data_IF_753120166450
#
_entry.id   IF_753120166450
#
_cell.length_a   1.000
_cell.length_b   1.000
_cell.length_c   1.000
_cell.angle_alpha   90.00
_cell.angle_beta   90.00
_cell.angle_gamma   90.00
#
_symmetry.space_group_name_H-M   'P 1'
#
loop_
_entity.id
_entity.type
_entity.pdbx_description
1 polymer ?
#
# COMPACT_ATOMS: atom_id res chain seq x y z
N UNK A 1 -3.75 1.69 -15.48
CA UNK A 1 -2.74 2.42 -16.65
C UNK A 1 -1.64 3.04 -15.64
N UNK A 2 -0.53 2.79 -15.58
CA UNK A 2 0.20 3.33 -15.33
C UNK A 2 0.21 4.55 -14.89
N UNK A 3 0.11 5.71 -13.46
CA UNK A 3 0.32 7.08 -13.56
C UNK A 3 1.75 7.75 -13.93
N UNK A 4 1.15 9.11 -14.99
CA UNK A 4 2.54 9.56 -15.38
C UNK A 4 3.47 10.06 -14.53
N UNK A 5 4.71 9.78 -14.29
CA UNK A 5 5.55 10.54 -13.14
C UNK A 5 5.81 9.07 -12.04
N UNK A 6 5.18 7.97 -12.52
CA UNK A 6 5.42 7.16 -11.08
C UNK A 6 6.23 5.82 -12.16
N UNK A 7 6.94 5.60 -12.44
CA UNK A 7 8.20 4.37 -13.63
C UNK A 7 8.28 3.83 -12.03
N UNK A 8 9.15 4.15 -11.27
CA UNK A 8 9.92 3.35 -10.02
C UNK A 8 9.16 2.85 -9.25
N UNK A 9 7.86 3.36 -8.91
CA UNK A 9 7.20 2.51 -7.93
C UNK A 9 6.11 1.84 -8.34
N UNK A 10 5.75 2.02 -9.76
CA UNK A 10 5.05 1.11 -10.05
C UNK A 10 5.99 0.00 -10.36
N UNK A 11 6.83 0.10 -10.93
CA UNK A 11 7.90 -1.28 -11.28
C UNK A 11 8.09 -2.12 -9.51
N UNK A 12 8.49 -1.38 -8.22
CA UNK A 12 8.63 -2.04 -7.65
C UNK A 12 7.04 -2.79 -6.79
N UNK A 13 6.07 -2.18 -7.54
CA UNK A 13 4.86 -2.87 -6.68
C UNK A 13 4.36 -4.13 -7.33
N UNK A 14 5.07 -4.23 -8.82
CA UNK A 14 4.73 -5.35 -8.97
C UNK A 14 6.15 -6.22 -9.49
N UNK A 15 7.34 -6.28 -8.48
CA UNK A 15 8.45 -6.79 -8.36
C UNK A 15 8.35 -8.31 -8.28
N UNK A 16 7.75 -8.46 -7.37
CA UNK A 16 7.40 -9.84 -6.96
C UNK A 16 6.33 -10.69 -8.29
N UNK A 17 5.57 -9.97 -8.79
CA UNK A 17 4.83 -10.70 -9.34
C UNK A 17 5.70 -10.83 -10.91
N UNK A 18 6.86 -10.20 -11.07
CA UNK A 18 7.80 -10.56 -12.43
C UNK A 18 8.34 -11.77 -12.57
N UNK A 19 8.51 -12.21 -13.95
CA UNK A 19 9.38 -13.48 -14.21
C UNK A 19 10.73 -13.14 -13.24
N UNK A 20 11.95 -14.09 -13.55
CA UNK A 20 13.14 -14.07 -13.45
C UNK A 20 14.17 -13.17 -14.37
N UNK A 21 13.63 -13.29 -15.54
CA UNK A 21 14.26 -11.66 -16.65
C UNK A 21 13.97 -10.65 -16.39
N UNK A 22 12.22 -9.94 -16.62
CA UNK A 22 11.68 -8.99 -16.15
C UNK A 22 12.51 -8.54 -14.72
N UNK A 23 12.69 -9.46 -13.76
CA UNK A 23 12.89 -8.88 -12.23
C UNK A 23 14.88 -8.65 -12.47
N UNK A 24 15.27 -9.11 -13.53
CA UNK A 24 16.59 -8.28 -13.94
C UNK A 24 16.88 -7.02 -14.88
N UNK A 25 15.71 -7.05 -15.62
CA UNK A 25 15.27 -5.64 -16.06
C UNK A 25 14.89 -4.56 -14.29
N UNK A 26 14.48 -5.08 -14.16
CA UNK A 26 13.60 -3.99 -12.89
C UNK A 26 14.53 -3.68 -12.25
N UNK A 27 15.45 -4.71 -11.63
CA UNK A 27 17.04 -4.29 -10.86
C UNK A 27 17.72 -3.14 -11.51
N UNK A 28 18.20 -3.11 -12.63
CA UNK A 28 18.72 -2.41 -12.80
C UNK A 28 18.06 -0.60 -13.34
N UNK A 29 16.41 -1.02 -13.46
CA UNK A 29 16.12 0.79 -13.72
C UNK A 29 15.97 1.19 -12.43
N UNK A 30 15.76 -0.06 -11.39
CA UNK A 30 15.39 0.84 -10.00
C UNK A 30 16.70 0.95 -9.61
N UNK A 31 17.98 0.68 -10.01
CA UNK A 31 19.82 0.88 -10.08
C UNK A 31 20.21 2.40 -10.20
N UNK A 32 19.92 2.05 -11.76
CA UNK A 32 20.51 2.56 -12.45
C UNK A 32 19.34 3.52 -13.62
N UNK A 33 18.26 4.31 -12.95
CA UNK A 33 17.35 4.76 -13.45
C UNK A 33 17.96 6.00 -14.94
N UNK A 34 18.83 6.78 -14.65
CA UNK A 34 19.21 8.12 -15.49
C UNK A 34 20.06 6.89 -16.73
N UNK A 35 21.01 5.99 -16.39
CA UNK A 35 21.38 4.99 -17.21
C UNK A 35 20.25 4.92 -18.26
N UNK A 36 18.92 4.26 -17.87
CA UNK A 36 17.68 3.95 -18.85
C UNK A 36 17.07 4.90 -19.33
N UNK A 37 17.05 5.93 -18.45
CA UNK A 37 16.47 7.37 -19.26
C UNK A 37 17.27 7.54 -20.77
N UNK A 38 18.35 8.12 -20.85
CA UNK A 38 19.67 8.06 -21.47
C UNK A 38 19.45 7.46 -22.63
N UNK A 39 19.57 6.23 -21.94
CA UNK A 39 20.22 5.18 -23.37
C UNK A 39 19.04 4.81 -24.48
N UNK A 40 19.46 4.62 -25.50
CA UNK A 40 18.76 4.06 -26.61
C UNK A 40 18.07 2.20 -26.33
N UNK A 41 17.66 2.22 -27.07
CA UNK A 41 16.74 0.90 -26.59
C UNK A 41 18.01 -0.63 -27.10
N UNK A 42 18.36 -0.34 -27.54
CA UNK A 42 19.37 -1.46 -28.40
C UNK A 42 20.55 -1.62 -27.27
N UNK A 43 20.53 -0.56 -26.87
CA UNK A 43 21.97 -0.41 -25.83
C UNK A 43 21.76 -0.61 -24.65
N UNK A 44 20.46 -0.22 -23.86
CA UNK A 44 20.03 -1.08 -22.67
C UNK A 44 19.79 -2.44 -22.81
N UNK A 45 19.07 -2.77 -23.82
CA UNK A 45 19.06 -4.52 -23.95
C UNK A 45 20.63 -5.50 -24.09
N UNK A 46 21.56 -4.87 -24.64
CA UNK A 46 23.01 -5.38 -24.45
C UNK A 46 23.63 -5.06 -23.28
N UNK A 47 22.92 -4.23 -22.37
CA UNK A 47 23.83 -3.92 -21.09
C UNK A 47 23.16 -5.08 -20.25
N UNK A 48 21.56 -5.60 -20.25
CA UNK A 48 21.08 -6.43 -19.71
C UNK A 48 21.21 -7.83 -20.26
N UNK A 49 22.16 -7.81 -21.33
CA UNK A 49 21.90 -9.22 -22.12
C UNK A 49 20.77 -9.69 -22.30
N UNK A 50 19.37 -9.13 -22.52
CA UNK A 50 18.38 -9.52 -22.97
C UNK A 50 18.11 -9.03 -24.17
N UNK A 51 17.05 -9.84 -25.14
CA UNK A 51 17.10 -9.38 -26.69
C UNK A 51 15.67 -8.02 -26.51
N UNK A 52 15.94 -6.85 -27.47
CA UNK A 52 15.24 -5.62 -27.40
C UNK A 52 13.65 -6.34 -27.09
N UNK A 53 13.16 -7.44 -27.82
CA UNK A 53 11.56 -7.52 -27.83
C UNK A 53 11.24 -7.93 -26.26
N UNK A 54 12.31 -8.54 -25.36
CA UNK A 54 11.81 -9.20 -24.01
C UNK A 54 11.67 -7.40 -23.37
N UNK A 55 12.68 -6.43 -23.48
CA UNK A 55 12.79 -5.16 -22.96
C UNK A 55 11.52 -4.16 -23.23
N UNK A 56 10.95 -4.42 -24.51
CA UNK A 56 9.57 -3.75 -24.91
C UNK A 56 8.34 -4.67 -24.33
N UNK A 57 8.73 -5.44 -24.20
CA UNK A 57 7.55 -6.65 -23.55
C UNK A 57 7.07 -6.62 -21.90
N UNK A 58 8.34 -6.27 -20.91
CA UNK A 58 8.58 -5.88 -19.99
C UNK A 58 8.14 -4.46 -19.99
N UNK A 59 8.28 -3.67 -20.66
CA UNK A 59 7.18 -2.33 -20.32
C UNK A 59 5.72 -2.28 -20.61
N UNK A 60 5.74 -3.39 -21.32
CA UNK A 60 4.06 -3.39 -21.53
C UNK A 60 3.43 -4.22 -20.18
N UNK A 61 4.31 -4.82 -19.79
CA UNK A 61 3.60 -5.69 -18.57
C UNK A 61 3.49 -5.32 -17.23
N UNK A 62 4.07 -3.57 -17.10
CA UNK A 62 4.25 -2.86 -15.94
C UNK A 62 3.46 -1.80 -16.80
N UNK A 63 2.87 -1.20 -17.82
CA UNK A 63 1.58 -1.12 -18.23
C UNK A 63 1.88 -0.13 -19.42
N UNK A 64 2.87 0.52 -19.63
CA UNK A 64 3.12 1.40 -20.64
C UNK A 64 3.22 1.11 -22.43
N UNK A 65 2.78 1.50 -23.13
CA UNK A 65 2.73 1.01 -24.60
C UNK A 65 3.77 0.20 -25.03
N UNK A 66 4.90 0.64 -24.66
CA UNK A 66 6.28 0.30 -24.82
C UNK A 66 7.61 0.92 -24.58
N UNK A 67 8.69 0.73 -24.68
CA UNK A 67 9.90 1.48 -24.36
C UNK A 67 10.31 2.76 -24.68
N UNK A 68 9.38 3.38 -25.75
CA UNK A 68 9.70 5.07 -25.80
C UNK A 68 8.80 5.69 -24.88
N UNK A 69 7.43 5.16 -24.57
CA UNK A 69 6.70 5.59 -23.60
C UNK A 69 7.06 5.81 -22.27
N UNK A 70 7.66 4.52 -22.26
CA UNK A 70 8.19 3.77 -20.80
C UNK A 70 9.50 4.85 -20.21
N UNK A 71 10.39 5.30 -21.38
CA UNK A 71 11.57 5.85 -21.62
C UNK A 71 11.16 7.60 -21.11
N UNK A 72 9.94 7.85 -21.71
CA UNK A 72 9.37 9.08 -22.00
C UNK A 72 9.05 9.42 -20.14
N UNK A 73 8.00 8.76 -19.46
CA UNK A 73 7.77 8.87 -18.31
C UNK A 73 9.25 8.56 -17.20
N UNK A 74 9.56 8.01 -17.56
CA UNK A 74 11.13 7.61 -16.73
C UNK A 74 11.56 8.90 -16.62
N UNK A 75 11.74 9.60 -17.77
CA UNK A 75 12.89 11.12 -17.36
C UNK A 75 11.66 12.19 -17.01
N UNK A 76 10.70 12.09 -17.36
CA UNK A 76 9.90 12.95 -16.72
C UNK A 76 9.99 12.93 -14.89
N UNK A 77 9.67 11.60 -14.53
CA UNK A 77 10.05 11.61 -13.32
C UNK A 77 11.46 12.19 -12.44
N UNK A 78 12.22 11.43 -13.18
CA UNK A 78 13.48 11.80 -13.06
C UNK A 78 13.77 13.31 -12.73
N UNK A 79 13.71 13.99 -13.86
CA UNK A 79 13.65 15.33 -13.76
C UNK A 79 12.56 16.33 -13.02
N UNK A 80 11.29 15.79 -12.51
CA UNK A 80 10.46 16.06 -11.19
C UNK A 80 11.34 16.11 -9.73
N UNK A 81 11.98 15.06 -9.82
CA UNK A 81 12.85 14.58 -8.33
C UNK A 81 14.14 15.47 -8.54
N UNK A 82 14.54 16.13 -9.58
CA UNK A 82 15.98 16.88 -9.65
C UNK A 82 15.60 18.33 -9.26
N UNK A 83 14.13 18.66 -9.02
CA UNK A 83 13.61 20.14 -8.88
C UNK A 83 13.30 19.86 -7.36
N UNK A 84 13.45 19.34 -6.70
CA UNK A 84 13.29 18.86 -5.38
C UNK A 84 14.21 18.48 -4.54
N UNK A 85 15.66 18.41 -4.93
CA UNK A 85 16.74 18.33 -4.34
C UNK A 85 17.20 19.16 -3.47
N UNK A 86 17.39 19.38 -2.47
CA UNK A 86 18.36 19.55 -1.91
C UNK A 86 18.51 18.46 -0.28
N UNK A 87 19.49 17.30 -0.84
CA UNK A 87 19.82 16.07 -0.20
C UNK A 87 18.84 15.55 0.21
N UNK A 88 19.16 13.96 -0.66
CA UNK A 88 18.40 12.60 -0.44
C UNK A 88 19.17 12.07 0.28
N UNK A 89 19.08 12.67 1.65
CA UNK A 89 19.61 11.85 2.81
C UNK A 89 19.16 10.14 2.28
N UNK A 90 20.83 9.34 2.37
CA UNK A 90 20.44 8.11 2.27
C UNK A 90 19.69 7.36 3.45
N UNK A 91 18.63 6.71 3.54
CA UNK A 91 17.90 5.76 4.60
C UNK A 91 18.00 4.93 4.68
N UNK A 92 19.57 4.54 4.41
CA UNK A 92 20.00 3.17 4.92
C UNK A 92 20.78 3.82 6.56
N UNK A 93 20.59 3.47 7.30
CA UNK A 93 21.15 3.48 8.81
C UNK A 93 22.95 2.76 8.91
N UNK A 94 24.21 3.79 8.63
CA UNK A 94 25.39 3.05 9.07
C UNK A 94 25.69 3.03 10.41
N UNK A 95 27.18 1.81 10.69
CA UNK A 95 27.67 1.61 11.91
C UNK A 95 28.06 3.15 12.52
N UNK A 96 28.36 4.15 11.92
CA UNK A 96 28.83 5.40 12.14
C UNK A 96 27.81 6.02 12.40
N UNK A 97 26.66 6.10 11.89
CA UNK A 97 25.43 7.20 12.24
C UNK A 97 25.25 7.40 13.78
N UNK A 98 25.35 8.68 14.52
CA UNK A 98 25.04 8.99 15.10
C UNK A 98 23.67 9.26 15.97
N UNK A 99 22.60 9.72 16.76
CA UNK A 99 21.41 9.12 17.06
C UNK A 99 20.87 10.65 16.41
N UNK A 100 21.32 11.51 16.12
CA UNK A 100 20.20 12.80 15.13
C UNK A 100 20.29 12.18 14.11
N UNK A 101 21.39 11.70 13.33
CA UNK A 101 21.37 11.30 11.66
C UNK A 101 20.39 10.15 11.63
N UNK A 102 20.47 9.26 12.29
CA UNK A 102 19.48 8.04 12.65
C UNK A 102 17.98 8.83 12.46
N UNK A 103 17.74 9.84 12.94
CA UNK A 103 16.45 10.11 13.63
C UNK A 103 15.95 11.10 12.37
N UNK A 104 16.84 11.75 11.49
CA UNK A 104 16.53 12.35 10.24
C UNK A 104 16.27 11.15 9.08
N UNK A 105 17.26 10.20 9.15
CA UNK A 105 17.20 9.06 8.19
C UNK A 105 15.77 8.11 8.47
N UNK A 106 15.58 8.00 9.89
CA UNK A 106 14.08 7.18 9.61
C UNK A 106 12.71 8.66 9.07
N UNK A 107 13.12 10.00 9.63
CA UNK A 107 12.04 11.04 9.20
C UNK A 107 11.95 11.06 7.73
N UNK A 108 13.19 10.74 6.92
CA UNK A 108 12.96 10.46 5.48
C UNK A 108 12.50 9.18 4.79
N UNK A 109 12.31 8.17 5.49
CA UNK A 109 12.24 7.13 5.17
C UNK A 109 10.46 7.21 4.72
N UNK A 110 9.68 7.57 6.28
CA UNK A 110 8.73 7.81 6.66
C UNK A 110 7.92 8.50 5.77
N UNK A 111 8.86 9.96 5.27
CA UNK A 111 8.00 10.72 4.61
C UNK A 111 8.07 10.45 3.01
N UNK A 112 8.84 9.60 2.41
CA UNK A 112 9.04 9.00 1.04
C UNK A 112 8.22 7.77 1.27
N UNK A 113 7.55 7.08 2.03
CA UNK A 113 6.72 5.89 2.24
C UNK A 113 5.72 6.70 1.80
N UNK A 114 5.39 8.04 2.30
CA UNK A 114 4.26 8.80 2.97
C UNK A 114 3.57 8.97 1.22
N UNK A 115 4.49 9.74 0.70
CA UNK A 115 4.91 10.15 -0.85
C UNK A 115 4.36 9.17 -1.45
N UNK A 116 4.84 8.49 -1.55
CA UNK A 116 5.07 6.83 -2.64
C UNK A 116 3.77 6.45 -2.40
N UNK A 117 3.06 6.37 -0.88
CA UNK A 117 1.56 6.04 -1.01
C UNK A 117 0.72 6.84 -1.73
N UNK A 118 0.96 8.41 -1.63
CA UNK A 118 -0.22 9.11 -2.15
C UNK A 118 0.00 8.77 -3.79
N UNK A 119 1.00 8.50 -4.29
CA UNK A 119 1.61 8.24 -5.89
C UNK A 119 0.60 7.20 -6.47
N UNK A 120 0.53 6.12 -5.36
CA UNK A 120 0.24 4.98 -5.63
C UNK A 120 -1.06 5.04 -5.91
N UNK A 121 -1.77 5.23 -4.91
CA UNK A 121 -2.90 5.38 -4.31
C UNK A 121 -4.35 5.37 -5.33
N UNK A 122 -5.00 4.38 -6.30
CA UNK A 122 -5.91 4.89 -7.12
C UNK A 122 -7.06 5.75 -6.19
N UNK A 123 -6.86 6.87 -6.18
CA UNK A 123 -8.48 7.56 -5.90
C UNK A 123 -9.72 7.30 -6.11
N UNK A 124 -9.71 6.70 -7.03
CA UNK A 124 -11.28 5.97 -7.62
C UNK A 124 -11.35 4.20 -6.93
N UNK A 125 -10.69 3.83 -7.03
CA UNK A 125 -10.62 2.70 -5.78
C UNK A 125 -11.03 3.02 -4.85
N UNK A 126 -10.11 4.13 -3.82
CA UNK A 126 -10.61 4.19 -2.95
C UNK A 126 -11.67 4.92 -2.45
N UNK A 127 -12.65 5.71 -3.35
CA UNK A 127 -13.53 6.41 -3.59
C UNK A 127 -14.75 5.00 -3.12
N UNK A 128 -14.64 4.44 -3.64
CA UNK A 128 -15.71 2.94 -3.90
C UNK A 128 -15.25 2.43 -2.94
N UNK A 129 -14.32 2.03 -2.11
CA UNK A 129 -14.48 1.69 -0.62
C UNK A 129 -14.88 2.63 0.05
N UNK A 130 -14.68 4.15 0.47
CA UNK A 130 -15.47 4.23 1.56
C UNK A 130 -16.71 4.49 0.92
N UNK A 131 -17.34 4.33 -0.13
CA UNK A 131 -18.44 4.39 -0.21
C UNK A 131 -19.22 2.90 0.54
N UNK A 132 -18.61 2.08 0.17
CA UNK A 132 -18.90 0.56 -0.06
C UNK A 132 -18.84 0.32 1.64
N UNK A 133 -17.95 0.77 2.25
CA UNK A 133 -17.99 1.12 4.35
C UNK A 133 -19.08 1.80 4.46
N UNK A 134 -19.58 3.10 4.03
CA UNK A 134 -20.73 4.13 4.30
C UNK A 134 -22.15 3.06 4.28
N UNK A 135 -21.87 2.05 3.19
CA UNK A 135 -23.27 1.43 3.53
C UNK A 135 -23.62 0.18 3.79
N UNK A 136 -22.26 -0.51 4.31
CA UNK A 136 -21.46 -1.87 5.11
C UNK A 136 -22.36 -2.13 6.34
N UNK A 137 -23.35 -3.15 6.55
CA UNK A 137 -23.51 -3.63 8.23
C UNK A 137 -22.40 -3.61 8.82
N UNK A 138 -21.68 -4.37 8.63
CA UNK A 138 -20.61 -4.94 9.27
C UNK A 138 -19.23 -4.73 8.69
N UNK A 139 -18.29 -4.24 9.11
CA UNK A 139 -16.60 -4.08 8.49
C UNK A 139 -15.60 -4.85 8.95
N UNK A 140 -15.25 -5.91 8.30
CA UNK A 140 -14.13 -6.70 9.03
C UNK A 140 -12.46 -6.25 8.50
N UNK A 141 -11.27 -6.38 9.42
CA UNK A 141 -10.06 -5.77 9.00
C UNK A 141 -9.25 -7.33 9.25
N UNK A 142 -8.77 -7.79 8.67
CA UNK A 142 -8.03 -9.06 8.79
C UNK A 142 -6.10 -8.82 8.40
N UNK A 143 -5.56 -9.13 9.24
CA UNK A 143 -4.27 -9.02 9.07
C UNK A 143 -3.15 -10.24 10.23
N UNK A 144 -2.04 -10.29 9.62
CA UNK A 144 -1.34 -11.13 10.75
C UNK A 144 0.10 -10.33 11.09
N UNK A 145 0.54 -10.46 12.18
CA UNK A 145 1.78 -9.82 12.49
C UNK A 145 1.55 -8.10 12.45
N UNK A 146 2.16 -7.76 11.92
CA UNK A 146 2.67 -6.16 12.62
C UNK A 146 1.18 -5.47 10.82
N UNK A 147 0.47 -5.60 10.36
CA UNK A 147 -0.19 -5.89 9.35
C UNK A 147 -1.62 -5.99 10.82
N UNK A 148 -2.06 -6.96 11.27
CA UNK A 148 -2.86 -7.42 12.63
C UNK A 148 -2.53 -6.01 13.50
N UNK A 149 -1.88 -5.04 13.70
CA UNK A 149 -1.90 -4.02 14.89
C UNK A 149 -2.83 -3.08 13.95
N UNK A 150 -2.54 -2.86 12.89
CA UNK A 150 -2.51 -1.81 11.70
C UNK A 150 -4.41 -2.09 11.89
N UNK A 151 -4.94 -3.17 11.63
CA UNK A 151 -5.60 -3.32 11.60
C UNK A 151 -6.71 -2.86 12.78
N UNK A 152 -6.18 -3.53 13.88
CA UNK A 152 -6.67 -3.04 15.11
C UNK A 152 -7.16 -1.49 15.47
N UNK A 153 -5.68 -1.10 15.33
CA UNK A 153 -5.87 -0.03 15.24
C UNK A 153 -7.23 0.83 14.31
N UNK A 154 -7.59 0.66 12.90
CA UNK A 154 -8.73 1.35 11.94
C UNK A 154 -9.68 0.66 13.02
N UNK A 155 -10.35 -0.39 13.54
CA UNK A 155 -11.24 -0.84 14.19
C UNK A 155 -11.84 -0.06 15.18
N UNK A 156 -10.10 0.14 15.64
CA UNK A 156 -10.61 1.34 17.49
C UNK A 156 -11.53 2.84 16.74
N UNK A 157 -10.52 3.62 15.66
CA UNK A 157 -10.86 4.80 15.01
C UNK A 157 -12.64 4.89 14.58
N UNK A 158 -12.95 3.65 13.54
CA UNK A 158 -13.94 3.51 13.07
C UNK A 158 -15.05 3.28 14.28
N UNK A 159 -14.39 2.35 15.08
CA UNK A 159 -15.84 2.45 15.99
C UNK A 159 -16.41 3.28 16.45
N UNK A 160 -15.27 4.11 17.36
CA UNK A 160 -15.78 5.50 17.56
C UNK A 160 -16.05 6.47 16.94
N UNK A 161 -16.54 6.24 15.71
CA UNK A 161 -17.29 7.54 14.65
C UNK A 161 -18.79 6.45 14.20
N UNK A 162 -19.24 5.50 15.18
CA UNK A 162 -20.01 4.40 14.81
C UNK A 162 -20.20 3.30 13.96
N UNK A 163 -19.33 2.94 13.99
CA UNK A 163 -19.69 1.51 12.61
C UNK A 163 -19.35 0.57 13.39
N UNK A 164 -19.95 -0.94 12.99
CA UNK A 164 -20.23 -1.83 13.54
C UNK A 164 -18.69 -2.74 12.55
N UNK A 165 -17.41 -2.68 13.25
CA UNK A 165 -16.64 -3.16 13.22
C UNK A 165 -15.36 -4.18 14.01
N UNK A 166 -14.84 -5.14 13.26
CA UNK A 166 -14.04 -5.96 14.07
C UNK A 166 -12.61 -6.33 13.61
N UNK A 167 -11.74 -6.53 14.26
CA UNK A 167 -10.56 -7.29 13.82
C UNK A 167 -9.88 -7.99 14.45
N UNK A 168 -9.22 -8.94 13.50
CA UNK A 168 -8.33 -10.14 14.39
C UNK A 168 -7.14 -10.42 13.37
N UNK A 169 -5.85 -10.69 13.98
CA UNK A 169 -5.26 -11.62 13.46
C UNK A 169 -5.04 -13.25 13.94
N UNK A 170 -5.90 -13.82 14.61
CA UNK A 170 -6.01 -15.45 14.51
C UNK A 170 -6.46 -15.58 13.61
N UNK A 171 -5.85 -16.44 13.04
CA UNK A 171 -6.03 -17.48 11.00
C UNK A 171 -7.78 -17.58 11.50
N UNK A 172 -7.71 -19.29 12.62
CA UNK A 172 -8.99 -19.95 13.29
C UNK A 172 -10.39 -18.70 13.04
N UNK A 173 -9.87 -17.67 13.74
CA UNK A 173 -11.24 -16.79 14.01
C UNK A 173 -11.56 -15.62 12.73
N UNK A 174 -10.33 -15.39 11.63
CA UNK A 174 -10.24 -14.85 10.83
C UNK A 174 -11.43 -15.78 9.64
N UNK A 175 -10.83 -17.34 9.46
CA UNK A 175 -11.42 -18.04 9.03
C UNK A 175 -13.25 -18.10 8.92
N UNK A 176 -13.45 -18.05 10.30
CA UNK A 176 -14.86 -18.05 11.19
C UNK A 176 -15.51 -17.05 10.78
N UNK A 177 -15.19 -15.81 11.10
CA UNK A 177 -15.49 -14.75 10.33
C UNK A 177 -15.74 -14.64 8.97
N UNK A 178 -14.89 -14.29 8.09
CA UNK A 178 -15.21 -14.59 7.07
C UNK A 178 -15.70 -15.54 6.62
N UNK A 179 -16.30 -16.52 6.82
CA UNK A 179 -17.69 -17.54 6.43
C UNK A 179 -18.65 -17.14 6.93
N UNK A 180 -19.31 -16.32 7.67
CA UNK A 180 -20.27 -15.76 8.53
C UNK A 180 -20.31 -14.40 7.57
N UNK A 181 -19.79 -13.69 6.75
CA UNK A 181 -19.76 -12.42 6.07
C UNK A 181 -21.12 -12.49 5.21
N UNK A 182 -21.55 -11.10 4.87
CA UNK A 182 -22.69 -11.24 3.52
C UNK A 182 -22.38 -10.41 2.62
N UNK A 183 -23.43 -10.58 1.61
CA UNK A 183 -23.41 -8.84 0.54
C UNK A 183 -23.52 -7.96 0.84
N UNK A 184 -23.96 -7.91 2.33
CA UNK A 184 -24.11 -6.13 3.18
C UNK A 184 -22.76 -6.30 3.84
N UNK A 185 -21.73 -7.07 4.30
CA UNK A 185 -20.62 -6.76 5.00
C UNK A 185 -18.98 -6.28 4.25
N UNK A 186 -18.53 -5.58 4.62
CA UNK A 186 -17.02 -5.56 4.23
C UNK A 186 -15.67 -6.10 4.47
N UNK A 187 -15.53 -6.63 3.78
CA UNK A 187 -13.82 -7.52 4.09
C UNK A 187 -12.56 -6.72 4.10
N UNK A 188 -11.62 -6.14 4.73
CA UNK A 188 -10.82 -5.87 4.52
C UNK A 188 -9.29 -6.37 4.87
N UNK A 189 -8.64 -6.74 3.97
CA UNK A 189 -7.17 -7.75 4.18
C UNK A 189 -5.91 -6.52 4.32
N UNK A 190 -5.17 -6.54 4.55
CA UNK A 190 -4.32 -5.95 4.96
C UNK A 190 -3.04 -7.16 4.97
N UNK A 191 -2.11 -6.88 3.85
CA UNK A 191 -1.21 -7.63 3.82
C UNK A 191 0.06 -6.91 3.09
N UNK A 192 1.04 -6.09 3.36
CA UNK A 192 1.74 -5.38 2.93
C UNK A 192 2.42 -5.98 1.82
N UNK A 193 2.81 -7.38 1.92
CA UNK A 193 4.14 -8.23 0.75
C UNK A 193 2.73 -9.08 -0.03
N UNK A 194 1.41 -8.62 0.32
CA UNK A 194 0.77 -9.67 -0.51
C UNK A 194 0.48 -11.20 -0.69
N UNK A 195 1.55 -11.97 -0.06
CA UNK A 195 1.75 -13.09 0.19
C UNK A 195 1.38 -13.67 1.38
N UNK A 196 0.47 -13.16 2.17
CA UNK A 196 0.01 -13.42 3.77
C UNK A 196 -0.55 -15.14 3.26
N UNK A 197 -0.54 -16.15 3.51
CA UNK A 197 -1.89 -17.34 3.06
C UNK A 197 -2.88 -16.89 3.74
N UNK A 198 -2.82 -17.00 4.59
CA UNK A 198 -4.04 -16.68 6.03
C UNK A 198 -4.93 -14.93 5.76
N UNK A 199 -4.40 -13.74 5.38
CA UNK A 199 -4.58 -12.59 4.70
C UNK A 199 -6.13 -13.40 3.72
N UNK A 200 -5.00 -13.78 1.97
CA UNK A 200 -5.45 -14.11 1.10
C UNK A 200 -6.32 -15.28 1.12
N UNK A 201 -6.65 -16.07 1.80
CA UNK A 201 -7.54 -17.52 1.91
C UNK A 201 -8.87 -16.46 2.79
N UNK A 202 -8.42 -16.03 3.77
CA UNK A 202 -9.72 -15.27 4.51
C UNK A 202 -10.32 -14.41 3.62
N UNK A 203 -9.89 -13.60 2.55
CA UNK A 203 -10.61 -12.76 0.97
C UNK A 203 -11.12 -13.94 0.42
N UNK A 204 -10.26 -14.61 0.03
CA UNK A 204 -11.48 -15.91 -1.19
C UNK A 204 -12.36 -16.36 0.03
N UNK A 205 -12.69 -16.43 1.42
CA UNK A 205 -13.95 -17.02 1.97
C UNK A 205 -15.08 -15.55 1.78
N UNK A 206 -14.60 -14.50 2.52
CA UNK A 206 -15.15 -13.34 2.14
C UNK A 206 -15.91 -13.40 0.70
N UNK A 207 -15.44 -13.27 -0.29
CA UNK A 207 -15.61 -12.99 -1.50
C UNK A 207 -16.66 -14.26 -2.27
N UNK A 208 -16.87 -15.22 -1.13
CA UNK A 208 -17.39 -16.68 -1.42
C UNK A 208 -18.83 -16.70 -1.18
N UNK A 209 -18.92 -15.62 -0.02
CA UNK A 209 -20.01 -15.54 0.30
C UNK A 209 -20.66 -14.04 0.08
N UNK A 210 -20.18 -13.76 -1.18
CA UNK A 210 -20.73 -12.36 -1.56
C UNK A 210 -19.73 -10.91 -0.86
N UNK A 211 -19.53 -10.92 0.50
CA UNK A 211 -18.98 -9.69 0.89
C UNK A 211 -18.12 -8.54 -0.07
N UNK A 212 -18.11 -7.50 0.12
CA UNK A 212 -17.09 -6.34 -0.62
C UNK A 212 -15.77 -6.66 -0.21
N UNK A 213 -14.61 -7.32 -0.46
CA UNK A 213 -13.24 -7.68 -0.76
C UNK A 213 -12.29 -6.29 -1.06
N UNK A 214 -11.75 -6.01 -0.17
CA UNK A 214 -10.66 -4.61 -0.35
C UNK A 214 -9.14 -5.99 0.14
N UNK A 215 -8.00 -5.25 -0.26
CA UNK A 215 -6.77 -5.59 -0.32
C UNK A 215 -6.64 -3.86 -0.46
N UNK A 216 -5.20 -4.35 0.93
CA UNK A 216 -4.41 -2.98 1.48
C UNK A 216 -2.91 -3.77 1.44
N UNK A 217 -2.51 -3.26 0.31
CA UNK A 217 -0.95 -3.80 -0.15
C UNK A 217 0.36 -2.97 -0.84
N UNK A 218 1.33 -3.22 -1.00
CA UNK A 218 2.20 -2.62 -2.10
C UNK A 218 1.92 -3.72 -3.12
N UNK A 219 1.76 -5.04 -3.04
CA UNK A 219 1.74 -5.40 -4.37
C UNK A 219 0.79 -5.61 -5.15
N UNK A 220 0.36 -4.95 -6.22
CA UNK A 220 -0.48 -4.88 -7.22
C UNK A 220 -1.18 -6.37 -7.88
N UNK A 221 -0.03 -7.41 -7.54
CA UNK A 221 -0.69 -8.69 -8.59
C UNK A 221 -0.24 -9.50 -7.60
N UNK A 222 -0.89 -10.28 -6.79
CA UNK A 222 -0.58 -11.24 -5.34
C UNK A 222 -1.79 -11.88 -5.03
N UNK A 223 -1.46 -12.65 -4.71
CA UNK A 223 -2.53 -14.40 -3.93
C UNK A 223 -3.51 -13.29 -3.08
N UNK A 224 -3.51 -11.79 -2.20
CA UNK A 224 -4.14 -10.87 -1.42
C UNK A 224 -5.08 -9.98 -2.61
N UNK A 225 -4.47 -9.73 -3.79
CA UNK A 225 -5.35 -9.25 -4.60
C UNK A 225 -6.71 -9.77 -5.61
N UNK A 226 -6.01 -10.96 -5.75
CA UNK A 226 -6.86 -11.90 -6.26
C UNK A 226 -8.26 -11.91 -6.16
N UNK A 227 -8.48 -11.88 -4.79
CA UNK A 227 -9.72 -12.10 -3.90
C UNK A 227 -10.26 -10.60 -3.97
N UNK A 228 -9.68 -9.56 -4.50
CA UNK A 228 -10.50 -8.14 -3.90
C UNK A 228 -11.06 -7.94 -4.97
N UNK A 229 -12.20 -7.21 -4.88
CA UNK A 229 -13.03 -5.85 -5.50
C UNK A 229 -12.12 -4.47 -5.84
N UNK A 230 -11.32 -4.65 -4.70
CA UNK A 230 -11.07 -3.00 -4.65
C UNK A 230 -9.00 -3.57 -4.11
N UNK A 231 -8.61 -2.83 -4.79
CA UNK A 231 -6.53 -2.58 -4.50
C UNK A 231 -6.44 -1.26 -4.23
N UNK A 232 -5.93 -1.04 -3.01
CA UNK A 232 -5.29 -0.01 -2.37
C UNK A 232 -4.12 0.06 -2.22
N UNK A 233 -3.21 0.32 -3.08
CA UNK A 233 -1.59 0.50 -2.72
C UNK A 233 -1.10 1.17 -1.45
N UNK A 234 -0.27 0.86 -1.25
CA UNK A 234 0.87 1.36 -0.56
C UNK A 234 2.44 1.54 -0.59
N UNK A 235 3.07 2.60 -0.24
CA UNK A 235 4.16 2.62 -0.55
C UNK A 235 5.13 1.56 0.19
N UNK A 236 6.69 1.43 -0.60
CA UNK A 236 7.25 0.38 0.09
C UNK A 236 8.46 0.79 0.20
N UNK A 237 9.28 1.90 0.75
CA UNK A 237 9.96 1.95 0.41
C UNK A 237 11.06 1.56 1.77
N UNK A 238 11.72 0.16 1.44
CA UNK A 238 12.42 -0.62 2.43
C UNK A 238 13.80 -0.25 2.21
N UNK A 239 14.66 -0.15 3.30
CA UNK A 239 15.91 0.01 3.44
C UNK A 239 16.56 -1.86 3.80
N UNK A 240 17.98 -2.03 3.72
CA UNK A 240 18.23 -3.92 3.85
C UNK A 240 17.10 -4.31 5.24
N UNK A 241 17.06 -3.88 6.50
CA UNK A 241 16.19 -4.17 7.34
C UNK A 241 14.85 -4.35 7.13
N UNK A 242 14.46 -5.75 6.40
CA UNK A 242 12.81 -6.06 5.39
C UNK A 242 12.11 -6.61 6.88
N UNK A 243 11.43 -6.62 6.75
CA UNK A 243 9.81 -6.61 7.63
C UNK A 243 9.37 -6.41 9.07
N UNK A 244 10.17 -5.60 9.70
CA UNK A 244 9.61 -4.55 10.63
C UNK A 244 9.80 -3.12 10.45
N UNK A 245 9.97 -2.44 9.38
CA UNK A 245 10.26 -1.29 9.31
C UNK A 245 9.05 -0.34 9.27
N UNK A 246 9.30 0.75 10.20
CA UNK A 246 8.37 1.31 10.24
C UNK A 246 7.29 2.02 9.33
N UNK A 247 8.11 2.23 8.05
CA UNK A 247 7.40 2.51 7.09
C UNK A 247 6.52 1.67 6.44
N UNK A 248 6.48 0.42 6.56
CA UNK A 248 4.96 -0.72 6.12
C UNK A 248 4.05 0.14 6.97
N UNK A 249 4.35 0.00 8.63
CA UNK A 249 3.06 0.34 8.99
C UNK A 249 2.31 2.16 8.93
N UNK A 250 3.53 2.74 9.04
CA UNK A 250 2.58 4.17 8.37
C UNK A 250 1.93 4.26 7.17
N UNK A 251 2.38 3.31 6.45
CA UNK A 251 2.16 3.67 5.04
C UNK A 251 0.42 2.54 5.36
N UNK A 252 0.44 1.71 5.98
CA UNK A 252 -1.14 0.84 6.26
C UNK A 252 -1.54 1.83 6.89
N UNK A 253 -1.16 2.51 8.04
CA UNK A 253 -2.02 3.45 8.95
C UNK A 253 -2.41 4.84 8.03
N UNK A 254 -1.33 5.13 7.52
CA UNK A 254 -1.78 6.17 6.49
C UNK A 254 -3.17 5.70 5.54
N UNK A 255 -3.39 5.60 4.77
CA UNK A 255 -4.04 4.73 4.19
C UNK A 255 -5.70 4.97 4.77
N UNK A 256 -5.64 3.94 5.90
CA UNK A 256 -6.53 3.66 6.80
C UNK A 256 -7.12 4.95 7.61
N UNK A 257 -6.69 6.10 7.63
CA UNK A 257 -6.64 7.46 8.01
C UNK A 257 -7.19 8.21 7.13
N UNK A 258 -7.10 8.24 5.70
CA UNK A 258 -7.23 8.52 4.51
C UNK A 258 -8.60 8.21 4.08
N UNK A 259 -9.17 6.96 4.57
CA UNK A 259 -10.34 6.18 4.47
C UNK A 259 -11.18 6.89 6.33
N UNK A 260 -10.56 6.80 6.92
CA UNK A 260 -11.30 7.60 8.17
C UNK A 260 -11.82 8.93 8.13
N UNK A 261 -10.87 9.88 7.76
CA UNK A 261 -10.98 11.16 6.87
C UNK A 261 -11.95 11.26 5.82
N UNK A 262 -12.18 10.62 5.04
CA UNK A 262 -13.33 10.30 4.00
C UNK A 262 -14.50 10.24 4.42
N UNK A 263 -14.82 9.11 5.44
CA UNK A 263 -15.92 9.12 6.02
C UNK A 263 -16.54 10.18 7.45
N UNK A 264 -15.42 10.68 7.89
CA UNK A 264 -15.87 11.50 8.54
C UNK A 264 -16.51 13.18 7.62
N UNK A 265 -15.39 13.08 6.60
CA UNK A 265 -15.78 14.55 5.66
C UNK A 265 -17.36 14.49 5.40
N UNK A 266 -18.09 15.52 5.66
CA UNK A 266 -19.17 15.87 5.49
C UNK A 266 -20.48 15.28 6.48
N UNK A 267 -19.81 14.75 7.54
CA UNK A 267 -20.72 14.29 8.85
C UNK A 267 -19.89 14.44 9.95
N UNK A 268 -18.96 15.70 10.36
CA UNK A 268 -18.21 16.15 11.27
C UNK A 268 -19.06 16.15 12.74
N UNK A 269 -19.98 16.78 12.76
CA UNK A 269 -21.03 16.96 13.62
C UNK A 269 -21.37 15.15 14.79
N UNK A 270 -22.01 14.82 13.63
CA UNK A 270 -22.15 13.27 13.39
C UNK A 270 -21.02 12.31 14.19
N UNK A 271 -20.02 12.36 13.75
CA UNK A 271 -18.54 11.95 13.79
C UNK A 271 -18.52 12.42 15.64
N UNK A 272 -18.22 13.43 15.29
CA UNK A 272 -18.02 14.39 16.63
C UNK A 272 -19.09 14.08 18.30
N UNK A 273 -19.95 13.97 17.95
CA UNK A 273 -21.30 13.44 18.65
C UNK A 273 -21.23 12.10 19.15
N UNK A 274 -20.95 11.02 18.45
CA UNK A 274 -20.65 9.57 18.43
C UNK A 274 -19.18 9.38 19.35
N UNK A 275 -18.05 10.26 18.99
CA UNK A 275 -16.94 10.28 19.28
C UNK A 275 -16.99 10.77 21.10
N UNK A 276 -17.66 11.88 21.28
CA UNK A 276 -17.96 12.29 22.66
C UNK A 276 -18.72 10.84 23.30
N UNK A 277 -19.88 10.80 22.80
CA UNK A 277 -20.52 10.18 23.36
C UNK A 277 -19.43 8.37 24.02
N UNK A 278 -18.77 8.09 23.45
CA UNK A 278 -17.81 7.12 23.85
C UNK A 278 -16.32 7.69 24.39
N UNK A 279 -16.24 9.02 24.21
CA UNK A 279 -15.90 9.46 25.31
C UNK A 279 -15.97 9.21 26.99
N UNK A 280 -16.86 9.80 27.29
CA UNK A 280 -17.74 10.32 28.30
C UNK A 280 -18.16 8.93 29.22
N UNK A 281 -18.34 7.74 28.73
CA UNK A 281 -18.22 6.54 29.44
C UNK A 281 -17.24 5.88 29.78
N UNK A 282 -15.63 6.61 29.42
CA UNK A 282 -14.32 6.17 29.75
C UNK A 282 -14.27 7.00 30.73
N UNK A 283 -14.76 8.46 30.50
CA UNK A 283 -14.68 9.48 31.67
C UNK A 283 -14.65 9.11 32.76
N UNK A 284 -16.50 8.93 32.68
CA UNK A 284 -17.26 7.99 33.86
C UNK A 284 -16.14 7.24 35.00
N UNK A 285 -15.58 6.62 34.35
CA UNK A 285 -14.76 5.73 35.11
C UNK A 285 -13.30 5.65 35.69
N UNK A 286 -12.94 7.07 35.02
CA UNK A 286 -11.90 7.44 35.78
C UNK A 286 -11.91 7.74 37.57
N UNK A 287 -11.04 7.01 38.48
CA UNK A 287 -11.10 7.21 39.89
C UNK A 287 -10.19 8.96 40.03
N UNK A 288 -10.86 9.23 40.98
CA UNK A 288 -10.46 10.86 40.93
C UNK A 288 -9.79 10.51 42.44
#
# INVERSE_FOLDING_TARGET
MAKSGNVLNTISSLYHSLTKSEKKIADTILRSPDLVSQCPLSEIAKHLEVGEATLVRFCRTIGFKGFSDFKLELSIELATKDNHDETVLETEIMPSDDSLTIAQKLQAAVSNVMEETVNLLDLKQLEQVVKSIKKARRIFLFGVGSSGVTAEDAKNKLMRIGFQVDATGNNHFMYMQAALLTSSDVAIGLSHSGYSAETAHTLKIAKQNGATTVALTHSLRSPVTEYADYVLVNGNKQGKLQGDSIGTKIAQLFVLDLIYALLVQGEEELAAKTKQKTLNVILEQRIK
#
